data_IF_908162865822
#
_entry.id   IF_908162865822
#
_cell.length_a   1.000
_cell.length_b   1.000
_cell.length_c   1.000
_cell.angle_alpha   90.00
_cell.angle_beta   90.00
_cell.angle_gamma   90.00
#
_symmetry.space_group_name_H-M   'P 1'
#
loop_
_entity.id
_entity.type
_entity.pdbx_description
1 polymer ?
#
# COMPACT_ATOMS: atom_id res chain seq x y z
N UNK A 1 3.92 -7.48 -18.76
CA UNK A 1 4.61 -6.61 -17.76
C UNK A 1 3.91 -5.88 -16.83
N UNK A 2 4.00 -6.60 -15.46
CA UNK A 2 3.04 -6.39 -14.55
C UNK A 2 3.87 -4.35 -13.52
N UNK A 3 2.85 -4.20 -13.32
CA UNK A 3 2.86 -2.63 -13.01
C UNK A 3 2.73 -2.33 -11.39
N UNK A 4 3.94 -1.73 -10.72
CA UNK A 4 3.69 -1.65 -9.16
C UNK A 4 3.13 -0.33 -9.08
N UNK A 5 2.69 -0.45 -8.01
CA UNK A 5 1.61 0.97 -7.34
C UNK A 5 2.18 1.38 -6.13
N UNK A 6 2.90 2.29 -5.72
CA UNK A 6 3.97 2.33 -4.69
C UNK A 6 3.79 3.33 -4.30
N UNK A 7 3.12 3.80 -3.05
CA UNK A 7 3.46 5.48 -2.27
C UNK A 7 4.70 6.31 -2.46
N UNK A 8 4.61 7.85 -2.70
CA UNK A 8 6.20 8.25 -2.32
C UNK A 8 6.94 8.10 -1.54
N UNK A 9 6.49 7.89 -0.87
CA UNK A 9 7.29 7.10 0.72
C UNK A 9 8.38 6.13 -0.10
N UNK A 10 8.01 5.19 -0.72
CA UNK A 10 8.28 4.22 -1.56
C UNK A 10 9.81 4.32 -2.49
N UNK A 11 9.77 5.87 -3.09
CA UNK A 11 10.54 5.90 -3.73
C UNK A 11 12.26 5.92 -3.59
N UNK A 12 12.42 5.14 -3.67
CA UNK A 12 14.36 4.87 -3.66
C UNK A 12 14.83 3.95 -4.21
N UNK A 13 16.10 4.15 -5.05
CA UNK A 13 16.83 3.43 -6.69
C UNK A 13 16.58 1.50 -6.07
N UNK A 14 17.30 1.77 -4.83
CA UNK A 14 17.69 -0.11 -4.50
C UNK A 14 15.75 -0.80 -4.45
N UNK A 15 14.84 0.05 -4.35
CA UNK A 15 13.46 -0.45 -4.57
C UNK A 15 13.03 -0.87 -6.11
N UNK A 16 13.42 0.67 -6.76
CA UNK A 16 12.82 0.67 -7.94
C UNK A 16 13.66 -0.44 -8.96
N UNK A 17 14.97 -0.57 -8.81
CA UNK A 17 15.80 -1.60 -9.20
C UNK A 17 15.22 -3.08 -9.03
N UNK A 18 14.78 -3.17 -7.33
CA UNK A 18 14.50 -4.53 -7.23
C UNK A 18 12.81 -5.19 -8.10
N UNK A 19 12.22 -3.63 -8.24
CA UNK A 19 11.02 -4.27 -9.04
C UNK A 19 11.08 -4.07 -10.92
N UNK A 20 12.16 -3.31 -11.45
CA UNK A 20 12.43 -3.78 -12.15
C UNK A 20 13.15 -5.14 -12.47
N UNK A 21 13.92 -5.57 -11.66
CA UNK A 21 14.74 -6.64 -11.76
C UNK A 21 13.94 -8.01 -11.62
N UNK A 22 12.40 -8.28 -11.21
CA UNK A 22 11.45 -8.74 -11.14
C UNK A 22 10.44 -8.58 -12.44
N UNK A 23 10.90 -7.95 -13.01
CA UNK A 23 9.72 -7.97 -14.39
C UNK A 23 9.19 -7.04 -14.62
N UNK A 24 8.47 -5.88 -13.55
CA UNK A 24 7.50 -4.91 -13.05
C UNK A 24 7.80 -3.53 -13.34
N UNK A 25 6.82 -2.71 -14.05
CA UNK A 25 7.16 -1.45 -14.10
C UNK A 25 7.58 -0.57 -12.56
N UNK A 26 8.07 -0.01 -12.08
CA UNK A 26 7.72 1.21 -10.94
C UNK A 26 6.60 2.41 -11.30
N UNK A 27 5.78 2.32 -10.57
CA UNK A 27 4.72 3.36 -11.06
C UNK A 27 4.74 4.45 -9.65
N UNK A 28 5.74 4.97 -9.02
CA UNK A 28 5.64 5.22 -7.85
C UNK A 28 6.37 7.19 -8.08
N UNK A 29 5.67 7.98 -7.44
CA UNK A 29 5.68 9.49 -7.48
C UNK A 29 6.93 9.46 -7.16
N UNK A 30 7.69 10.65 -7.34
CA UNK A 30 9.33 11.12 -7.26
C UNK A 30 9.64 11.71 -5.38
N UNK A 31 10.19 11.91 -4.57
CA UNK A 31 10.01 12.62 -3.40
C UNK A 31 10.64 14.05 -4.04
N UNK A 32 10.37 14.43 -3.28
CA UNK A 32 10.54 16.23 -3.27
C UNK A 32 12.11 16.61 -3.36
N UNK A 33 13.11 15.57 -2.58
CA UNK A 33 14.34 16.08 -2.75
C UNK A 33 15.07 15.30 -3.86
N UNK A 34 14.18 14.47 -4.89
CA UNK A 34 15.11 13.27 -5.58
C UNK A 34 15.53 14.57 -7.04
N UNK A 35 16.81 14.50 -6.97
CA UNK A 35 17.53 14.96 -8.17
C UNK A 35 17.30 14.41 -9.49
N UNK A 36 16.86 13.15 -9.80
CA UNK A 36 16.84 12.54 -11.03
C UNK A 36 15.46 12.02 -10.81
N UNK A 37 14.17 12.80 -11.74
CA UNK A 37 13.18 12.93 -12.01
C UNK A 37 12.91 11.24 -12.70
N UNK A 38 11.70 10.88 -12.48
CA UNK A 38 11.43 9.45 -13.56
C UNK A 38 10.19 9.41 -13.83
N UNK A 39 9.89 9.37 -15.33
CA UNK A 39 8.50 9.78 -15.74
C UNK A 39 7.84 8.39 -15.23
N UNK A 40 6.50 8.57 -14.64
CA UNK A 40 5.53 7.57 -14.26
C UNK A 40 4.29 8.15 -14.53
N UNK A 41 3.35 7.20 -14.67
CA UNK A 41 2.24 7.07 -15.49
C UNK A 41 1.04 7.42 -14.01
N UNK A 42 0.95 9.06 -14.34
CA UNK A 42 -0.68 9.52 -13.09
C UNK A 42 -1.52 8.68 -13.20
N UNK A 43 -1.93 7.98 -14.65
CA UNK A 43 -3.46 7.72 -14.22
C UNK A 43 -3.53 6.46 -14.10
N UNK A 44 -2.12 5.20 -14.27
CA UNK A 44 -2.29 4.13 -13.32
C UNK A 44 -1.82 4.44 -11.89
N UNK A 45 -1.08 5.67 -11.72
CA UNK A 45 -1.19 5.91 -10.12
C UNK A 45 -2.41 5.77 -9.29
N UNK A 46 -3.66 6.26 -9.99
CA UNK A 46 -4.98 6.69 -9.43
C UNK A 46 -5.77 4.96 -8.67
N UNK A 47 -5.08 4.05 -9.21
CA UNK A 47 -5.63 2.09 -8.84
C UNK A 47 -5.36 2.47 -7.62
N UNK A 48 -4.34 3.09 -7.00
CA UNK A 48 -4.06 3.04 -5.38
C UNK A 48 -5.08 4.01 -4.94
N UNK A 49 -6.07 4.02 -5.06
CA UNK A 49 -7.22 4.53 -4.33
C UNK A 49 -7.94 3.08 -3.89
N UNK A 50 -8.00 1.94 -4.74
CA UNK A 50 -8.19 0.55 -4.16
C UNK A 50 -8.20 -0.04 -2.68
N UNK A 51 -6.40 0.49 -2.87
CA UNK A 51 -6.18 -0.22 -1.26
C UNK A 51 -6.17 0.72 -0.47
N UNK A 52 -6.04 2.27 -0.68
CA UNK A 52 -6.30 3.22 0.39
C UNK A 52 -8.04 2.89 0.61
N UNK A 53 -9.09 2.93 0.01
CA UNK A 53 -10.30 2.29 0.43
C UNK A 53 -10.35 1.28 1.25
N UNK A 54 -9.67 0.51 0.83
CA UNK A 54 -9.39 -0.56 1.70
C UNK A 54 -8.97 -0.80 2.92
N UNK A 55 -7.64 0.31 3.25
CA UNK A 55 -7.24 0.25 4.96
C UNK A 55 -8.31 1.59 5.45
N UNK A 56 -9.14 2.01 4.86
CA UNK A 56 -10.07 3.03 5.55
C UNK A 56 -10.85 2.17 5.99
N UNK A 57 -11.72 1.45 5.29
CA UNK A 57 -12.64 0.26 5.60
C UNK A 57 -12.38 -0.59 6.91
N UNK A 58 -11.13 -0.73 6.96
CA UNK A 58 -10.51 -2.03 8.01
C UNK A 58 -10.09 -0.98 9.25
N UNK A 59 -10.08 0.59 9.06
CA UNK A 59 -9.76 1.72 9.79
C UNK A 59 -11.37 1.75 10.77
N UNK A 60 -12.23 1.64 10.23
CA UNK A 60 -13.73 2.08 10.59
C UNK A 60 -13.75 1.02 12.22
N UNK A 61 -13.00 -0.12 11.79
CA UNK A 61 -12.98 -0.72 13.21
C UNK A 61 -12.00 -0.36 14.49
N UNK A 62 -12.47 0.55 15.25
CA UNK A 62 -11.37 1.29 16.14
C UNK A 62 -10.49 0.67 16.54
N UNK A 63 -10.83 -0.09 17.13
CA UNK A 63 -9.55 -1.53 17.91
C UNK A 63 -8.35 -1.79 16.48
N UNK A 64 -8.59 -1.71 15.35
CA UNK A 64 -7.79 -1.85 14.24
C UNK A 64 -6.72 -0.55 14.41
N UNK A 65 -7.55 0.21 14.05
CA UNK A 65 -7.12 2.19 13.54
C UNK A 65 -6.34 2.66 14.88
N UNK A 66 -6.51 2.26 16.27
CA UNK A 66 -5.67 2.45 17.42
C UNK A 66 -4.56 1.66 17.78
N UNK A 67 -4.30 0.31 16.93
CA UNK A 67 -3.50 -0.66 17.48
C UNK A 67 -3.85 -0.59 19.02
N UNK A 68 -4.80 -1.66 19.34
CA UNK A 68 -5.12 -1.32 21.35
C UNK A 68 -4.66 -2.82 21.31
N UNK A 69 -4.59 -3.64 20.38
CA UNK A 69 -4.16 -5.40 20.88
C UNK A 69 -2.19 -5.02 21.41
N UNK A 70 -1.92 -5.46 22.59
CA UNK A 70 -0.28 -5.43 22.89
C UNK A 70 0.30 -5.94 22.03
N UNK A 71 -0.06 -7.39 21.81
CA UNK A 71 0.30 -8.79 20.89
C UNK A 71 -0.01 -8.50 19.63
N UNK A 72 1.20 -9.04 19.05
CA UNK A 72 1.17 -8.74 17.33
C UNK A 72 0.25 -9.78 17.08
N UNK A 73 0.20 -11.07 17.81
CA UNK A 73 -0.75 -12.36 17.51
C UNK A 73 -2.09 -11.58 17.69
N UNK A 74 -2.14 -10.85 18.53
CA UNK A 74 -4.05 -10.99 18.96
C UNK A 74 -4.51 -9.52 17.70
N UNK A 75 -2.78 -8.72 17.51
CA UNK A 75 -3.67 -7.42 16.37
C UNK A 75 -3.81 -8.37 14.74
N UNK A 76 -3.12 -8.88 14.64
CA UNK A 76 -3.29 -9.94 13.54
C UNK A 76 -4.34 -10.37 13.18
N UNK A 77 -4.92 -11.32 14.30
CA UNK A 77 -6.08 -12.27 14.41
C UNK A 77 -7.50 -10.83 14.08
N UNK A 78 -6.89 -9.85 15.21
CA UNK A 78 -8.22 -8.70 14.96
C UNK A 78 -9.03 -8.00 13.34
N UNK A 79 -7.39 -8.09 12.77
CA UNK A 79 -7.62 -7.79 11.25
C UNK A 79 -7.79 -8.67 10.28
N UNK A 80 -7.76 -9.97 10.57
CA UNK A 80 -8.54 -10.73 9.83
C UNK A 80 -9.64 -11.15 9.79
N UNK A 81 -10.67 -11.01 11.55
CA UNK A 81 -11.98 -10.73 11.77
C UNK A 81 -12.04 -9.44 11.11
N UNK A 82 -11.82 -8.35 11.20
CA UNK A 82 -12.31 -7.18 10.26
C UNK A 82 -12.39 -7.28 8.53
N UNK A 83 -11.24 -7.75 8.27
CA UNK A 83 -11.08 -8.31 6.77
C UNK A 83 -12.20 -9.00 6.52
N UNK A 84 -12.65 -10.16 7.23
CA UNK A 84 -13.69 -11.17 6.96
C UNK A 84 -14.96 -10.61 6.92
N UNK A 85 -15.74 -9.64 7.85
CA UNK A 85 -16.38 -8.81 8.19
C UNK A 85 -16.55 -7.86 7.10
N UNK A 86 -15.74 -7.22 6.43
CA UNK A 86 -15.68 -6.08 5.81
C UNK A 86 -15.85 -6.64 4.25
N UNK A 87 -15.51 -7.46 4.02
CA UNK A 87 -15.33 -7.84 2.86
C UNK A 87 -15.71 -9.47 2.00
N UNK A 88 -16.39 -10.16 2.67
CA UNK A 88 -16.61 -11.43 2.66
C UNK A 88 -18.27 -11.77 3.03
N UNK A 89 -18.57 -11.23 4.63
CA UNK A 89 -19.74 -11.28 4.93
C UNK A 89 -20.95 -9.97 4.64
N UNK A 90 -20.03 -9.53 3.83
CA UNK A 90 -21.42 -7.93 3.29
C UNK A 90 -21.53 -8.22 2.39
#
# INVERSE_FOLDING_TARGET
>A
MSVLLADKGYDGDKLRGAIIRRGAKPVIPNKSNRVVIHRFNKRAYKGRNVIERCFCRLKDFRRIAMRYDKLARNFLAAVHLAALVAYWLN
#
